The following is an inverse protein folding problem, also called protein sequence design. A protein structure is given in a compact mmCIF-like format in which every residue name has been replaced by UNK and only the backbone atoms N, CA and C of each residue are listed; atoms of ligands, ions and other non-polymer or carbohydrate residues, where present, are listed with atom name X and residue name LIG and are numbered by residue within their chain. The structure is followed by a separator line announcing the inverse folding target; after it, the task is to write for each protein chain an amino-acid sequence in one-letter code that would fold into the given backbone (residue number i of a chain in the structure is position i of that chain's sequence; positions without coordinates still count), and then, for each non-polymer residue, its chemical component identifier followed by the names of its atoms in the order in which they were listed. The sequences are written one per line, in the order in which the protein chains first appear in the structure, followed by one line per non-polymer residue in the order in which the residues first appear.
data_IF_951269048598
#
_entry.id   IF_951269048598
#
_cell.length_a   1.000
_cell.length_b   1.000
_cell.length_c   1.000
_cell.angle_alpha   90.00
_cell.angle_beta   90.00
_cell.angle_gamma   90.00
#
_symmetry.space_group_name_H-M   'P 1'
#
loop_
_entity.id
_entity.type
_entity.pdbx_description
1 polymer ?
#
# COMPACT_ATOMS: atom_id res chain seq x y z
N UNK A 1 4.71 12.72 0.45
CA UNK A 1 5.24 12.20 -0.51
C UNK A 1 5.18 10.91 -0.03
N UNK A 2 5.45 9.71 -0.36
CA UNK A 2 5.15 8.25 -0.22
C UNK A 2 6.71 8.11 -0.72
N UNK A 3 7.55 7.15 0.83
CA UNK A 3 8.31 6.64 0.86
C UNK A 3 8.57 5.05 0.67
N UNK A 4 9.63 4.18 0.29
CA UNK A 4 10.17 3.20 0.53
C UNK A 4 8.91 2.49 -0.68
N UNK A 5 8.32 1.08 -0.95
CA UNK A 5 7.78 0.05 -1.51
C UNK A 5 6.63 -0.36 -1.19
N UNK A 6 5.66 -0.47 -1.54
CA UNK A 6 4.35 -1.12 -0.58
C UNK A 6 4.62 -2.39 0.02
N UNK A 7 4.59 -1.63 1.32
CA UNK A 7 5.06 -2.94 2.51
C UNK A 7 4.04 -2.67 3.62
N UNK A 8 3.67 -4.25 4.45
CA UNK A 8 2.89 -3.85 5.30
C UNK A 8 3.63 -3.39 6.69
N UNK A 9 3.49 -2.78 7.37
CA UNK A 9 3.82 -1.87 8.72
C UNK A 9 5.10 -0.70 8.22
N UNK A 10 5.32 -0.45 6.72
CA UNK A 10 5.86 0.59 6.34
C UNK A 10 6.05 2.02 7.20
N UNK A 11 7.11 2.35 8.03
CA UNK A 11 6.85 3.88 8.15
C UNK A 11 7.13 4.97 7.19
N UNK A 12 6.67 4.83 6.27
CA UNK A 12 6.53 5.84 4.89
C UNK A 12 5.60 7.12 5.69
N UNK A 13 4.52 7.07 6.90
CA UNK A 13 3.69 8.14 7.16
C UNK A 13 5.11 8.71 8.40
N UNK A 14 5.74 8.36 8.93
CA UNK A 14 7.39 9.25 9.67
C UNK A 14 7.93 9.54 9.15
N UNK A 15 9.02 8.55 8.22
CA UNK A 15 10.18 8.65 7.84
C UNK A 15 10.84 10.08 7.71
N UNK A 16 9.80 10.83 7.11
CA UNK A 16 10.62 11.98 7.26
C UNK A 16 10.70 12.88 8.55
N UNK A 17 10.01 12.70 9.88
CA UNK A 17 10.18 13.48 11.35
C UNK A 17 11.30 11.97 11.52
N UNK A 18 10.97 10.74 11.71
CA UNK A 18 12.45 10.14 11.90
C UNK A 18 13.62 10.56 11.31
N UNK A 19 14.03 10.82 10.18
CA UNK A 19 15.28 11.47 9.47
C UNK A 19 15.18 12.79 10.16
N UNK A 20 14.18 13.73 10.47
CA UNK A 20 14.34 14.98 11.09
C UNK A 20 15.19 14.75 12.86
N UNK A 21 14.84 13.52 13.15
CA UNK A 21 15.56 13.06 14.70
C UNK A 21 17.13 12.63 14.17
N UNK A 22 17.50 11.59 13.33
CA UNK A 22 18.64 11.06 12.90
C UNK A 22 19.54 12.26 12.24
N UNK A 23 20.73 12.35 13.39
CA UNK A 23 22.11 12.94 12.53
C UNK A 23 22.74 12.50 11.70
N UNK A 24 23.14 13.57 11.28
CA UNK A 24 23.66 13.88 9.80
C UNK A 24 25.13 12.69 10.11
N UNK A 25 25.34 11.82 9.16
CA UNK A 25 26.51 10.97 9.30
C UNK A 25 27.10 10.51 7.60
N UNK A 26 28.63 10.22 7.74
CA UNK A 26 28.95 9.35 6.61
C UNK A 26 27.96 8.22 6.07
N UNK A 27 27.65 7.38 6.47
CA UNK A 27 26.71 6.31 6.11
C UNK A 27 25.69 6.04 7.28
N UNK A 28 24.33 5.67 6.74
CA UNK A 28 22.82 5.31 7.51
C UNK A 28 22.82 3.93 7.02
N UNK A 29 23.08 2.99 8.29
CA UNK A 29 22.72 1.55 8.32
C UNK A 29 21.12 0.91 8.73
N UNK A 30 20.35 1.34 7.74
CA UNK A 30 18.97 0.65 7.54
C UNK A 30 18.63 -0.80 8.13
N UNK A 31 18.49 -1.63 9.30
CA UNK A 31 19.31 -2.17 9.74
C UNK A 31 18.22 -3.53 9.45
N UNK A 32 16.67 -3.08 9.45
CA UNK A 32 15.51 -3.63 9.26
C UNK A 32 14.84 -3.22 8.44
N UNK A 33 15.27 -2.90 7.40
CA UNK A 33 14.77 -2.30 6.20
C UNK A 33 13.43 -2.14 5.58
N UNK A 34 12.90 -3.47 6.03
CA UNK A 34 11.51 -3.96 5.32
C UNK A 34 11.47 -3.58 4.31
N UNK A 35 10.27 -2.34 3.86
CA UNK A 35 9.76 -1.52 2.92
C UNK A 35 10.67 -0.35 2.48
N UNK A 36 12.05 -0.45 2.83
CA UNK A 36 12.91 0.50 2.87
C UNK A 36 12.25 1.74 2.89
N UNK A 37 11.16 2.31 3.49
CA UNK A 37 11.02 3.54 3.58
C UNK A 37 11.94 4.27 4.19
N UNK A 38 12.94 4.63 5.01
CA UNK A 38 13.78 5.26 5.83
C UNK A 38 14.92 4.85 4.69
N UNK A 39 15.34 3.92 4.97
CA UNK A 39 16.24 4.28 3.26
C UNK A 39 15.89 5.02 2.62
N UNK A 40 14.71 5.13 1.61
CA UNK A 40 14.20 5.83 0.55
C UNK A 40 14.26 7.02 1.01
N UNK A 41 13.91 7.85 2.55
CA UNK A 41 13.95 9.21 2.54
C UNK A 41 15.26 9.39 3.21
N UNK A 42 16.04 8.35 3.86
CA UNK A 42 17.58 8.90 4.19
C UNK A 42 18.16 9.08 2.38
N UNK A 43 18.11 8.63 1.92
CA UNK A 43 18.88 8.67 -0.10
C UNK A 43 18.18 10.31 -0.09
N UNK A 44 17.00 10.46 0.29
CA UNK A 44 16.31 12.11 -0.19
C UNK A 44 16.57 12.89 0.77
N UNK A 45 17.52 12.91 1.62
CA UNK A 45 17.69 13.92 2.73
C UNK A 45 18.75 14.26 2.40
N UNK A 46 19.54 14.21 1.97
CA UNK A 46 21.01 14.96 1.55
C UNK A 46 21.94 14.76 2.96
N UNK A 47 21.65 13.97 4.19
CA UNK A 47 21.99 13.83 5.08
C UNK A 47 23.82 12.51 5.37
N UNK A 48 23.48 11.85 4.05
CA UNK A 48 24.07 10.66 4.03
C UNK A 48 24.83 10.58 2.97
N UNK A 49 25.93 9.99 2.70
CA UNK A 49 26.59 9.55 1.47
C UNK A 49 26.62 8.37 0.82
N UNK A 50 26.43 7.41 1.86
CA UNK A 50 26.16 6.59 1.78
C UNK A 50 24.81 5.52 2.49
N UNK A 51 24.18 5.00 1.97
CA UNK A 51 22.81 3.86 3.03
C UNK A 51 22.78 2.69 2.29
N UNK A 52 23.09 2.07 3.95
CA UNK A 52 22.76 0.28 3.56
C UNK A 52 22.04 0.04 4.36
N UNK A 53 20.93 -0.86 3.31
CA UNK A 53 19.82 -1.03 3.53
C UNK A 53 19.59 -2.93 4.01
N UNK A 54 19.41 -3.03 5.13
CA UNK A 54 19.41 -4.85 5.64
C UNK A 54 18.15 -5.53 5.52
N UNK A 55 17.56 -6.90 5.22
CA UNK A 55 17.01 -7.40 5.95
C UNK A 55 17.16 -8.84 5.82
N UNK A 56 16.10 -9.36 7.02
CA UNK A 56 16.58 -11.05 6.66
C UNK A 56 15.98 -11.43 5.55
N UNK A 57 14.55 -11.01 5.08
CA UNK A 57 14.20 -11.70 3.65
C UNK A 57 14.89 -10.52 2.13
N UNK A 58 15.64 -10.58 2.22
CA UNK A 58 16.86 -10.10 0.68
C UNK A 58 15.72 -9.94 -0.02
N UNK A 59 14.85 -10.49 -0.39
CA UNK A 59 13.74 -9.84 -1.99
C UNK A 59 13.50 -8.49 -1.74
N UNK A 60 13.15 -7.94 -0.47
CA UNK A 60 12.81 -6.51 -0.25
C UNK A 60 13.28 -5.08 -0.45
N UNK A 61 14.58 -5.51 -0.22
CA UNK A 61 15.54 -4.48 -0.47
C UNK A 61 16.42 -4.87 -1.81
N UNK A 62 16.74 -5.90 -2.41
CA UNK A 62 16.53 -6.08 -3.77
C UNK A 62 15.97 -5.84 -4.93
N UNK A 63 14.22 -5.80 -4.22
CA UNK A 63 13.42 -5.33 -5.01
C UNK A 63 12.88 -3.39 -5.07
N UNK A 64 13.64 -2.84 -3.41
CA UNK A 64 14.09 -1.40 -3.65
C UNK A 64 15.12 -1.33 -4.54
N UNK A 65 16.35 -1.59 -4.65
CA UNK A 65 17.64 -1.58 -5.55
C UNK A 65 16.42 -1.75 -7.36
N UNK A 66 16.10 -2.85 -7.68
CA UNK A 66 15.91 -2.85 -8.94
C UNK A 66 14.68 -1.69 -9.18
N UNK A 67 13.75 -1.08 -8.14
CA UNK A 67 12.97 -0.25 -8.60
C UNK A 67 13.27 1.35 -9.08
N UNK A 68 14.59 1.19 -7.86
CA UNK A 68 15.19 2.65 -8.53
C UNK A 68 16.14 2.82 -9.12
N UNK A 69 16.52 1.61 -10.15
CA UNK A 69 17.21 1.05 -10.94
C UNK A 69 16.57 1.23 -12.34
N UNK A 70 15.21 1.41 -12.05
CA UNK A 70 13.80 1.42 -13.09
C UNK A 70 13.29 0.00 -13.88
N UNK A 71 14.00 -1.14 -12.95
CA UNK A 71 13.26 -2.59 -13.18
C UNK A 71 12.16 -3.14 -13.49
N UNK A 72 10.94 -2.45 -13.00
CA UNK A 72 9.97 -2.54 -12.74
C UNK A 72 8.88 -1.83 -14.28
N UNK A 73 9.97 -0.75 -14.88
CA UNK A 73 9.33 0.39 -16.17
C UNK A 73 8.25 -0.69 -16.90
N UNK A 74 8.96 -1.87 -17.71
CA UNK A 74 7.83 -2.37 -18.36
C UNK A 74 6.94 -3.45 -17.53
N UNK A 75 6.68 -3.70 -16.67
CA UNK A 75 6.07 -4.61 -15.41
C UNK A 75 4.88 -4.44 -16.21
N UNK A 76 3.83 -5.07 -16.55
CA UNK A 76 2.25 -5.15 -16.88
C UNK A 76 1.75 -6.61 -16.89
N UNK A 77 2.54 -7.87 -16.51
CA UNK A 77 1.79 -8.89 -16.27
C UNK A 77 0.37 -9.41 -15.30
N UNK A 78 -0.08 -9.96 -15.78
CA UNK A 78 -1.31 -10.43 -14.86
C UNK A 78 -0.59 -11.36 -14.33
N UNK A 79 -1.09 -11.95 -13.22
CA UNK A 79 -0.76 -12.51 -12.22
C UNK A 79 -1.80 -13.43 -11.50
N UNK A 80 -2.46 -14.18 -11.95
CA UNK A 80 -3.54 -15.33 -11.22
C UNK A 80 -3.35 -15.97 -10.27
N UNK A 81 -3.82 -16.08 -9.14
CA UNK A 81 -3.82 -16.94 -8.44
C UNK A 81 -2.84 -18.52 -7.83
N UNK A 82 -2.78 -18.84 -8.95
CA UNK A 82 -2.31 -20.14 -9.36
C UNK A 82 -0.60 -19.67 -9.37
N UNK A 83 -0.59 -18.87 -10.55
CA UNK A 83 0.71 -18.31 -10.46
C UNK A 83 1.56 -17.66 -9.68
N UNK A 84 0.70 -16.87 -8.57
CA UNK A 84 1.14 -16.45 -7.52
C UNK A 84 1.84 -17.61 -6.73
N UNK A 85 1.28 -18.01 -6.17
CA UNK A 85 1.53 -19.78 -5.55
C UNK A 85 2.95 -20.00 -5.38
N UNK A 86 3.16 -20.19 -6.96
CA UNK A 86 4.18 -20.54 -7.59
C UNK A 86 5.47 -19.61 -7.57
N UNK A 87 5.06 -18.47 -7.57
CA UNK A 87 5.64 -17.01 -7.78
C UNK A 87 6.40 -16.25 -6.70
N UNK A 88 5.18 -16.23 -6.02
CA UNK A 88 5.22 -15.12 -4.37
C UNK A 88 6.67 -15.23 -3.81
N UNK A 89 7.51 -16.09 -4.06
CA UNK A 89 8.72 -16.04 -3.19
C UNK A 89 9.94 -15.86 -3.92
N UNK A 90 9.73 -15.82 -5.00
CA UNK A 90 11.00 -15.56 -6.15
C UNK A 90 10.85 -14.25 -6.95
N UNK A 91 9.75 -13.79 -6.98
CA UNK A 91 9.45 -12.84 -8.09
C UNK A 91 8.84 -11.61 -6.99
N UNK A 92 9.60 -10.73 -6.84
CA UNK A 92 9.55 -9.24 -6.42
C UNK A 92 7.78 -8.50 -6.86
N UNK A 93 8.01 -8.69 -8.05
CA UNK A 93 6.85 -8.24 -8.59
C UNK A 93 5.47 -8.58 -8.05
N UNK A 94 5.48 -9.80 -8.47
CA UNK A 94 4.22 -10.37 -8.14
C UNK A 94 4.33 -10.11 -6.40
N UNK A 95 5.53 -10.56 -5.58
CA UNK A 95 4.91 -10.76 -4.04
C UNK A 95 4.57 -9.58 -3.52
N UNK A 96 5.16 -8.05 -4.09
CA UNK A 96 4.70 -6.83 -3.94
C UNK A 96 3.21 -6.53 -4.60
N UNK A 97 3.08 -6.66 -5.57
CA UNK A 97 2.17 -6.20 -6.23
C UNK A 97 0.37 -6.80 -6.05
N UNK A 98 0.64 -8.38 -5.89
CA UNK A 98 -0.44 -9.10 -6.29
C UNK A 98 -0.77 -9.97 -4.57
N UNK A 99 0.10 -9.52 -3.67
CA UNK A 99 -0.46 -9.63 -2.08
C UNK A 99 -1.54 -8.66 -1.57
N UNK A 100 -1.79 -9.80 -0.89
CA UNK A 100 -3.60 -9.04 0.20
C UNK A 100 -2.39 -7.83 0.86
N UNK A 101 -3.17 -6.35 0.87
CA UNK A 101 -2.03 -5.42 1.43
C UNK A 101 -0.83 -5.04 1.38
N UNK A 102 0.08 -5.65 0.66
CA UNK A 102 1.34 -5.78 0.54
C UNK A 102 2.01 -6.83 1.86
N UNK A 103 1.72 -7.75 2.21
CA UNK A 103 1.69 -8.99 2.85
C UNK A 103 2.61 -9.86 2.57
N UNK A 104 2.57 -9.97 1.25
CA UNK A 104 3.62 -10.59 0.29
C UNK A 104 3.84 -12.66 0.34
N UNK A 105 2.39 -12.63 0.79
CA UNK A 105 2.61 -14.27 0.79
C UNK A 105 0.92 -14.79 0.68
N UNK A 106 -0.19 -13.49 1.00
CA UNK A 106 -1.17 -14.05 0.65
C UNK A 106 -1.80 -13.28 -0.97
N UNK A 107 -2.88 -13.60 -1.80
CA UNK A 107 -3.16 -13.40 -2.88
C UNK A 107 -4.18 -12.47 -3.07
N UNK A 108 -4.43 -11.03 -3.26
CA UNK A 108 -5.05 -9.83 -2.90
C UNK A 108 -6.47 -9.81 -3.40
N UNK A 109 -6.97 -10.59 -4.40
CA UNK A 109 -8.34 -10.56 -4.98
C UNK A 109 -8.75 -12.29 -4.90
N UNK A 110 -9.77 -11.88 -4.34
CA UNK A 110 -10.95 -13.19 -3.82
C UNK A 110 -11.19 -14.09 -5.43
N UNK A 111 -12.21 -15.35 -4.84
CA UNK A 111 -12.11 -16.16 -6.50
C UNK A 111 -12.72 -15.29 -7.08
N UNK A 112 -14.28 -15.18 -6.88
CA UNK A 112 -15.61 -14.61 -7.39
C UNK A 112 -15.15 -13.17 -8.03
N UNK A 113 -13.68 -12.56 -7.41
CA UNK A 113 -13.25 -10.86 -7.74
C UNK A 113 -12.51 -11.24 -9.05
N UNK A 114 -11.82 -11.64 -9.16
CA UNK A 114 -10.48 -12.17 -10.16
C UNK A 114 -10.61 -12.15 -11.37
N UNK A 115 -11.65 -12.90 -12.24
CA UNK A 115 -12.32 -12.28 -13.88
C UNK A 115 -11.97 -11.27 -13.78
N UNK A 116 -13.07 -10.27 -12.83
CA UNK A 116 -13.05 -8.91 -13.06
C UNK A 116 -12.06 -8.44 -13.03
N UNK A 117 -10.96 -8.69 -12.20
CA UNK A 117 -9.98 -8.03 -12.01
C UNK A 117 -9.05 -8.14 -13.41
N UNK A 118 -9.22 -9.44 -13.71
CA UNK A 118 -8.40 -9.73 -14.95
C UNK A 118 -8.74 -8.77 -15.82
N UNK A 119 -10.14 -8.71 -16.22
CA UNK A 119 -10.62 -7.91 -17.16
C UNK A 119 -10.34 -6.32 -17.26
N UNK A 120 -10.80 -5.62 -15.68
CA UNK A 120 -9.92 -4.22 -15.93
C UNK A 120 -8.49 -4.60 -15.89
N UNK A 121 -7.43 -5.21 -15.95
CA UNK A 121 -6.19 -5.01 -15.71
C UNK A 121 -5.80 -5.13 -17.58
N UNK A 122 -6.49 -6.03 -18.27
CA UNK A 122 -6.28 -5.86 -19.82
C UNK A 122 -6.88 -4.46 -20.38
N UNK A 123 -8.07 -3.75 -19.69
CA UNK A 123 -8.60 -2.59 -20.16
C UNK A 123 -7.50 -1.65 -19.59
N UNK A 124 -7.02 -1.65 -18.86
CA UNK A 124 -6.00 -0.57 -18.78
C UNK A 124 -4.65 -0.61 -18.99
N UNK A 125 -4.34 -1.59 -18.48
CA UNK A 125 -2.83 -1.81 -19.18
C UNK A 125 -3.07 -1.86 -21.11
N UNK A 126 -3.39 -2.76 -21.45
CA UNK A 126 -3.61 -3.18 -22.65
C UNK A 126 -4.25 -2.23 -24.13
N UNK A 127 -5.47 -1.81 -23.31
CA UNK A 127 -6.68 -1.19 -23.45
C UNK A 127 -8.05 -2.52 -24.43
N UNK A 128 -7.14 -3.46 -23.84
CA UNK A 128 -8.37 -4.77 -24.57
C UNK A 128 -9.61 -4.62 -23.60
N UNK A 129 -11.22 -4.76 -24.04
CA UNK A 129 -11.67 -4.28 -23.28
C UNK A 129 -12.95 -5.27 -23.37
N UNK A 130 -12.40 -6.67 -24.45
CA UNK A 130 -13.16 -7.41 -25.06
C UNK A 130 -13.86 -8.35 -23.85
N UNK A 131 -13.12 -8.96 -22.58
CA UNK A 131 -13.02 -9.73 -21.57
C UNK A 131 -13.61 -8.97 -20.32
N UNK A 132 -14.20 -7.44 -20.43
CA UNK A 132 -14.95 -6.64 -19.43
C UNK A 132 -16.15 -6.66 -20.01
N UNK A 133 -16.20 -6.59 -21.45
CA UNK A 133 -17.55 -6.70 -22.52
C UNK A 133 -18.50 -7.90 -22.14
N UNK A 134 -17.95 -9.26 -21.74
CA UNK A 134 -18.11 -10.52 -21.34
C UNK A 134 -18.69 -10.43 -20.07
N UNK A 135 -18.10 -9.92 -18.97
CA UNK A 135 -18.60 -9.98 -17.72
C UNK A 135 -19.35 -8.94 -17.46
N UNK A 136 -19.50 -7.69 -17.91
CA UNK A 136 -19.94 -6.55 -18.25
C UNK A 136 -20.33 -5.77 -18.82
N UNK A 137 -21.19 -6.52 -20.20
CA UNK A 137 -21.89 -5.31 -21.08
C UNK A 137 -22.58 -4.05 -20.66
N UNK A 138 -23.41 -4.15 -19.80
CA UNK A 138 -23.73 -2.67 -19.21
C UNK A 138 -22.95 -1.65 -18.98
N UNK A 139 -21.76 -2.06 -19.34
CA UNK A 139 -20.44 -0.87 -18.58
C UNK A 139 -19.96 -0.86 -20.01
N UNK A 140 -19.29 -1.88 -20.91
CA UNK A 140 -18.46 -2.19 -21.76
C UNK A 140 -17.96 -0.66 -22.71
N UNK A 141 -18.97 -0.16 -23.29
CA UNK A 141 -18.66 1.06 -24.12
C UNK A 141 -18.15 2.21 -23.40
N UNK A 142 -18.70 2.23 -21.78
CA UNK A 142 -17.92 3.60 -21.37
C UNK A 142 -16.73 3.34 -20.85
N UNK A 143 -16.41 2.01 -20.35
CA UNK A 143 -15.67 1.75 -20.02
C UNK A 143 -14.17 1.62 -21.31
N UNK A 144 -14.24 1.74 -22.61
CA UNK A 144 -14.07 1.40 -23.93
C UNK A 144 -13.53 2.74 -24.22
N UNK A 145 -14.43 3.39 -24.10
CA UNK A 145 -13.91 5.08 -24.50
C UNK A 145 -13.17 5.60 -23.52
N UNK A 146 -13.19 5.80 -21.84
CA UNK A 146 -12.22 5.90 -21.11
C UNK A 146 -10.82 5.13 -21.32
N UNK A 147 -10.58 4.13 -21.27
CA UNK A 147 -9.05 3.78 -21.73
C UNK A 147 -8.88 3.96 -23.04
N UNK A 148 -9.56 4.24 -23.75
CA UNK A 148 -8.89 4.77 -25.48
C UNK A 148 -8.67 6.15 -25.50
N UNK A 149 -9.22 6.78 -24.81
CA UNK A 149 -8.98 8.11 -24.50
C UNK A 149 -7.96 8.83 -24.05
N UNK A 150 -7.08 7.80 -22.86
CA UNK A 150 -6.08 8.41 -22.09
C UNK A 150 -5.13 7.70 -22.44
N UNK A 151 -3.85 8.28 -22.46
CA UNK A 151 -2.84 7.38 -22.77
C UNK A 151 -1.89 7.15 -21.41
N UNK A 152 -2.11 8.15 -20.32
CA UNK A 152 -1.13 7.68 -19.48
C UNK A 152 -2.09 6.20 -18.54
N UNK A 153 -1.44 5.26 -18.10
CA UNK A 153 -1.86 3.98 -17.72
C UNK A 153 -2.34 4.92 -16.21
N UNK A 154 -1.77 5.06 -15.33
CA UNK A 154 -2.66 5.87 -14.17
C UNK A 154 -3.79 6.84 -14.11
N UNK A 155 -3.77 7.81 -15.12
CA UNK A 155 -5.23 8.22 -15.59
C UNK A 155 -6.17 7.38 -16.28
N UNK A 156 -5.75 6.72 -16.89
CA UNK A 156 -6.69 5.57 -17.49
C UNK A 156 -7.41 5.00 -16.41
N UNK A 157 -6.71 4.22 -15.68
CA UNK A 157 -6.84 3.67 -14.20
C UNK A 157 -8.06 3.46 -13.80
N UNK A 158 -8.02 5.87 -13.18
CA UNK A 158 -8.79 6.59 -12.53
C UNK A 158 -10.16 6.76 -13.46
N UNK A 159 -10.14 6.65 -14.64
CA UNK A 159 -11.25 7.17 -15.91
C UNK A 159 -12.05 5.96 -15.59
N UNK A 160 -11.11 4.83 -15.66
CA UNK A 160 -12.18 3.29 -15.59
C UNK A 160 -12.97 3.37 -15.09
N UNK A 161 -12.44 3.58 -13.74
CA UNK A 161 -13.32 3.30 -12.37
C UNK A 161 -14.32 4.84 -12.53
N UNK A 162 -14.59 5.81 -12.87
CA UNK A 162 -15.27 6.76 -13.12
C UNK A 162 -16.20 6.21 -14.06
N UNK A 163 -15.97 6.10 -15.25
CA UNK A 163 -16.79 5.76 -16.74
C UNK A 163 -17.84 4.51 -16.14
N UNK A 164 -17.20 3.52 -15.07
CA UNK A 164 -17.99 2.29 -15.00
C UNK A 164 -19.07 2.74 -14.12
N UNK A 165 -18.65 3.58 -13.30
CA UNK A 165 -19.37 3.99 -12.00
C UNK A 165 -20.60 4.79 -12.43
N UNK A 166 -19.84 5.74 -13.52
CA UNK A 166 -20.98 6.99 -14.00
C UNK A 166 -22.15 6.08 -14.77
N UNK A 167 -21.72 5.34 -16.15
CA UNK A 167 -22.31 4.64 -16.62
C UNK A 167 -23.44 3.38 -15.84
N UNK A 168 -23.43 3.24 -14.95
CA UNK A 168 -24.06 2.41 -14.00
C UNK A 168 -25.14 3.78 -13.62
N UNK A 169 -24.35 4.33 -12.92
CA UNK A 169 -25.52 5.32 -12.67
C UNK A 169 -27.02 5.89 -13.17
N UNK A 170 -26.14 6.59 -14.76
CA UNK A 170 -26.98 6.79 -15.93
C UNK A 170 -28.25 5.54 -16.21
N UNK A 171 -27.41 4.61 -16.09
CA UNK A 171 -28.31 3.53 -16.96
C UNK A 171 -29.10 2.81 -15.86
N UNK A 172 -29.09 2.60 -14.81
CA UNK A 172 -29.96 2.70 -13.52
C UNK A 172 -31.12 3.40 -13.10
N UNK A 173 -30.98 5.20 -12.98
CA UNK A 173 -31.95 5.68 -13.62
C UNK A 173 -32.49 6.07 -14.42
N UNK A 174 -32.23 5.33 -15.72
CA UNK A 174 -32.72 6.33 -17.06
C UNK A 174 -33.78 4.56 -17.12
N UNK A 175 -33.87 3.54 -16.35
CA UNK A 175 -34.19 2.04 -16.71
C UNK A 175 -33.59 0.94 -18.02
N UNK A 176 -31.91 1.61 -18.22
CA UNK A 176 -31.69 1.17 -19.67
C UNK A 176 -30.46 0.11 -18.96
N UNK A 177 -30.44 0.01 -17.73
CA UNK A 177 -29.47 -1.33 -17.09
C UNK A 177 -30.74 -1.56 -16.17
N UNK A 178 -31.09 -3.10 -15.93
CA UNK A 178 -31.18 -3.96 -14.82
C UNK A 178 -31.00 -3.81 -13.70
N UNK A 179 -31.93 -3.35 -12.97
CA UNK A 179 -31.24 -3.48 -10.99
C UNK A 179 -30.38 -4.77 -10.71
N UNK A 180 -30.85 -6.17 -11.05
CA UNK A 180 -30.58 -7.23 -11.03
C UNK A 180 -28.52 -7.06 -11.02
N UNK A 181 -27.96 -6.38 -12.45
CA UNK A 181 -26.62 -6.27 -12.72
C UNK A 181 -25.98 -6.18 -11.43
N UNK A 182 -26.59 -5.65 -10.64
CA UNK A 182 -26.07 -4.90 -9.26
C UNK A 182 -25.78 -6.41 -8.19
N UNK A 183 -25.61 -7.38 -8.93
CA UNK A 183 -25.44 -8.86 -7.87
C UNK A 183 -24.57 -9.18 -8.38
N UNK A 184 -23.85 -8.95 -9.24
CA UNK A 184 -22.51 -9.30 -9.78
C UNK A 184 -21.43 -8.83 -8.48
N UNK A 185 -20.45 -9.58 -8.39
CA UNK A 185 -19.39 -9.74 -7.16
C UNK A 185 -18.56 -8.33 -7.45
N UNK A 186 -18.46 -7.94 -8.35
CA UNK A 186 -17.57 -7.07 -8.88
C UNK A 186 -18.17 -5.68 -8.05
N UNK A 187 -19.80 -5.46 -8.24
CA UNK A 187 -20.13 -4.41 -8.03
C UNK A 187 -20.80 -4.30 -6.60
N UNK A 188 -20.74 -5.74 -5.81
CA UNK A 188 -21.41 -5.88 -4.75
C UNK A 188 -20.28 -5.91 -3.42
N UNK A 189 -19.28 -5.79 -3.41
CA UNK A 189 -18.25 -5.24 -2.65
C UNK A 189 -17.88 -3.59 -2.68
N UNK A 190 -18.86 -2.56 -2.24
CA UNK A 190 -19.12 -1.90 -1.49
C UNK A 190 -18.82 -1.40 -0.83
N UNK A 191 -18.07 -0.94 0.07
CA UNK A 191 -17.73 0.03 1.60
C UNK A 191 -19.03 0.77 2.29
N UNK A 192 -19.60 0.24 2.75
CA UNK A 192 -20.42 1.30 3.47
C UNK A 192 -19.19 2.31 3.87
N UNK A 193 -19.24 3.11 3.86
CA UNK A 193 -19.18 4.45 4.20
C UNK A 193 -20.03 5.07 5.02
N UNK A 194 -20.06 5.14 6.38
CA UNK A 194 -20.99 6.31 7.06
C UNK A 194 -20.99 7.56 7.17
N UNK A 195 -21.25 8.51 6.25
CA UNK A 195 -21.57 10.19 5.68
C UNK A 195 -22.66 10.32 6.66
N UNK A 196 -23.36 11.12 7.34
CA UNK A 196 -24.07 11.52 8.42
C UNK A 196 -24.95 12.71 7.04
N UNK A 197 -24.25 12.95 6.07
CA UNK A 197 -25.20 14.33 5.49
C UNK A 197 -25.40 13.51 4.06
N UNK A 198 -25.10 11.94 3.62
CA UNK A 198 -25.60 11.39 2.75
C UNK A 198 -27.25 10.36 2.34
N UNK A 199 -27.79 11.08 4.05
CA UNK A 199 -28.57 10.84 4.09
C UNK A 199 -30.02 11.89 3.90
N UNK A 200 -29.96 13.50 3.69
CA UNK A 200 -30.51 13.98 3.36
C UNK A 200 -30.37 14.42 2.20
N UNK A 201 -29.09 13.64 1.13
CA UNK A 201 -29.42 14.08 -0.37
C UNK A 201 -30.44 12.51 -0.77
N UNK A 202 -30.10 11.40 -0.08
CA UNK A 202 -30.67 10.31 -0.60
C UNK A 202 -32.59 10.93 -0.11
N UNK A 203 -33.14 11.26 0.76
CA UNK A 203 -34.56 11.75 1.14
C UNK A 203 -34.58 12.60 0.29
N UNK A 204 -34.12 13.41 -0.50
CA UNK A 204 -34.17 14.21 -1.87
C UNK A 204 -34.53 13.63 -2.94
N UNK A 205 -33.91 12.95 -2.64
CA UNK A 205 -33.81 11.88 -4.15
C UNK A 205 -35.28 11.51 -4.36
N UNK A 206 -35.21 10.76 -2.93
CA UNK A 206 -36.54 9.53 -3.22
C UNK A 206 -37.65 10.39 -3.02
N UNK A 207 -37.84 11.81 -2.73
CA UNK A 207 -39.11 12.50 -2.74
C UNK A 207 -39.28 12.99 -4.59
N UNK A 208 -37.88 13.56 -5.21
CA UNK A 208 -38.57 13.46 -6.53
C UNK A 208 -38.42 12.51 -7.29
N UNK A 209 -38.25 11.02 -6.94
CA UNK A 209 -38.74 10.14 -7.46
C UNK A 209 -40.00 9.30 -7.35
N UNK A 210 -40.34 10.29 -5.82
CA UNK A 210 -42.06 10.15 -5.80
C UNK A 210 -42.52 10.50 -6.44
N UNK A 211 -42.53 11.80 -7.00
CA UNK A 211 -43.25 12.67 -8.13
C UNK A 211 -43.15 12.29 -9.62
N UNK A 212 -42.79 11.36 -9.41
CA UNK A 212 -42.62 10.88 -11.05
C UNK A 212 -43.49 9.89 -10.98
N UNK A 213 -44.38 9.53 -11.76
CA UNK A 213 -45.49 8.49 -12.33
C UNK A 213 -45.67 7.48 -12.39
N UNK A 214 -46.68 6.84 -11.85
CA UNK A 214 -46.90 5.01 -10.87
C UNK A 214 -46.04 4.06 -12.02
N UNK A 215 -45.08 4.09 -10.89
CA UNK A 215 -44.40 2.20 -11.72
C UNK A 215 -44.86 1.19 -10.04
N UNK A 216 -45.23 -0.02 -10.34
CA UNK A 216 -45.51 -0.77 -9.52
C UNK A 216 -44.46 -0.90 -8.38
N UNK A 217 -45.24 -1.09 -7.30
CA UNK A 217 -44.22 -0.89 -5.98
C UNK A 217 -42.98 -1.82 -5.76
N UNK A 218 -42.90 -2.88 -6.39
CA UNK A 218 -41.78 -3.74 -6.36
C UNK A 218 -40.46 -3.08 -6.73
N UNK A 219 -40.84 -2.58 -8.19
CA UNK A 219 -39.50 -2.03 -9.03
C UNK A 219 -39.22 -0.74 -8.57
N UNK A 220 -40.48 -0.15 -8.02
CA UNK A 220 -39.54 1.44 -7.20
C UNK A 220 -38.70 0.72 -5.72
N UNK A 221 -38.96 0.17 -4.99
CA UNK A 221 -38.40 -0.55 -4.03
C UNK A 221 -36.96 -1.08 -4.66
N UNK A 222 -36.95 -1.86 -5.93
CA UNK A 222 -35.99 -2.17 -6.16
C UNK A 222 -34.66 -1.07 -7.17
N UNK A 223 -35.23 -0.25 -7.51
CA UNK A 223 -34.33 0.84 -7.80
C UNK A 223 -33.88 1.70 -6.85
N UNK A 224 -35.01 2.08 -5.39
CA UNK A 224 -34.25 2.44 -4.50
C UNK A 224 -33.34 1.93 -3.42
N UNK A 225 -33.13 0.43 -3.76
CA UNK A 225 -32.50 -0.14 -3.05
C UNK A 225 -30.97 -0.16 -3.86
N UNK A 226 -31.19 -0.22 -5.29
CA UNK A 226 -30.05 -0.19 -6.35
C UNK A 226 -29.39 1.14 -6.03
N UNK A 227 -30.12 2.39 -6.03
CA UNK A 227 -29.75 3.38 -5.74
C UNK A 227 -28.95 3.79 -4.86
N UNK A 228 -29.44 3.19 -3.34
CA UNK A 228 -28.67 2.87 -1.51
C UNK A 228 -27.40 2.07 -2.20
N UNK A 229 -27.66 1.10 -2.95
CA UNK A 229 -26.21 0.31 -2.90
C UNK A 229 -24.87 1.13 -4.02
N UNK A 230 -25.77 2.12 -5.07
CA UNK A 230 -24.84 3.12 -6.04
C UNK A 230 -24.16 4.16 -5.54
N UNK A 231 -24.86 5.08 -4.44
CA UNK A 231 -23.96 5.66 -3.58
C UNK A 231 -23.02 5.20 -2.68
N UNK A 232 -23.19 3.98 -2.52
CA UNK A 232 -21.85 3.13 -2.15
C UNK A 232 -20.66 2.64 -2.71
N UNK A 233 -20.64 3.13 -4.02
CA UNK A 233 -19.68 3.02 -5.36
C UNK A 233 -19.39 3.86 -5.44
N UNK A 234 -18.91 4.78 -4.82
CA UNK A 234 -17.88 6.04 -4.86
C UNK A 234 -16.44 5.50 -4.49
N UNK A 235 -16.39 3.97 -3.91
CA UNK A 235 -14.90 3.63 -3.97
C UNK A 235 -14.29 2.88 -4.72
N UNK A 236 -14.81 2.37 -5.93
CA UNK A 236 -14.37 1.25 -6.81
C UNK A 236 -12.93 1.80 -6.73
N UNK A 237 -12.32 0.73 -6.04
CA UNK A 237 -11.09 0.49 -6.41
C UNK A 237 -10.50 -0.53 -7.47
N UNK A 238 -10.45 0.17 -8.56
CA UNK A 238 -10.14 -0.34 -9.83
C UNK A 238 -9.17 -1.63 -9.88
N UNK A 239 -8.05 -1.27 -9.38
CA UNK A 239 -6.68 -2.44 -9.18
C UNK A 239 -6.12 -1.76 -7.84
N UNK A 240 -5.64 -2.25 -7.21
CA UNK A 240 -4.46 -2.21 -6.14
C UNK A 240 -3.00 -2.91 -6.51
N UNK A 241 -3.03 -3.72 -7.35
CA UNK A 241 -2.00 -4.11 -8.49
C UNK A 241 -1.08 -3.24 -9.15
N UNK A 242 -2.29 -2.48 -9.62
CA UNK A 242 -1.98 -0.87 -10.48
C UNK A 242 -0.92 -0.38 -9.88
N UNK A 243 -2.05 0.57 -8.32
CA UNK A 243 -1.59 1.36 -7.28
C UNK A 243 0.06 0.64 -6.56
N UNK A 244 0.24 -0.17 -6.51
CA UNK A 244 1.29 -0.81 -6.00
C UNK A 244 2.31 -0.69 -7.22
N UNK A 245 2.12 -0.99 -8.64
CA UNK A 245 2.85 -1.12 -9.24
C UNK A 245 3.38 0.62 -9.65
N UNK A 246 2.36 1.31 -10.05
CA UNK A 246 2.80 2.64 -10.38
C UNK A 246 3.78 3.62 -8.92
N UNK A 247 3.53 3.03 -7.59
CA UNK A 247 4.76 2.87 -6.04
C UNK A 247 5.83 2.66 -7.09
N UNK A 248 6.14 1.70 -7.15
CA UNK A 248 7.39 0.90 -7.65
C UNK A 248 7.97 1.86 -8.67
N UNK A 249 7.31 1.83 -9.59
CA UNK A 249 7.74 2.99 -11.07
C UNK A 249 8.59 3.93 -10.61
N UNK A 250 7.64 5.04 -9.52
CA UNK A 250 7.73 5.92 -9.34
C UNK A 250 9.36 6.11 -8.29
N UNK A 251 9.74 4.99 -7.98
CA UNK A 251 11.02 5.21 -7.11
C UNK A 251 11.98 5.60 -8.06
N UNK A 252 12.10 4.95 -9.50
CA UNK A 252 13.43 5.39 -10.11
C UNK A 252 13.96 7.01 -10.43
N UNK A 253 12.81 7.75 -10.05
CA UNK A 253 13.19 9.68 -10.02
C UNK A 253 14.04 9.30 -8.98
N UNK A 254 14.46 8.40 -8.28
CA UNK A 254 15.56 8.91 -6.99
C UNK A 254 17.32 8.98 -7.89
N UNK A 255 17.14 7.97 -8.68
CA UNK A 255 18.57 8.02 -9.10
C UNK A 255 19.10 8.89 -10.45
N UNK A 256 17.92 9.76 -10.44
CA UNK A 256 17.62 11.05 -11.41
C UNK A 256 18.41 12.32 -11.03
N UNK A 257 18.32 12.34 -9.16
CA UNK A 257 19.33 13.46 -8.81
C UNK A 257 20.89 13.21 -9.06
N UNK A 258 21.06 14.36 -9.48
CA UNK A 258 22.87 14.50 -9.56
C UNK A 258 23.75 14.28 -8.06
N UNK A 259 23.13 14.22 -6.86
CA UNK A 259 23.92 13.93 -5.31
C UNK A 259 22.78 12.86 -4.75
N UNK A 260 22.35 11.91 -5.38
CA UNK A 260 21.76 10.74 -4.33
C UNK A 260 23.50 9.92 -4.03
N UNK A 261 23.14 9.75 -2.55
CA UNK A 261 24.06 9.19 -1.92
C UNK A 261 24.30 7.10 -2.39
N UNK A 262 25.64 6.55 -2.16
CA UNK A 262 25.41 5.53 -2.85
C UNK A 262 24.32 4.62 -1.94
N UNK A 263 23.54 3.88 -2.75
CA UNK A 263 23.01 2.79 -1.94
C UNK A 263 23.77 1.43 -1.63
N UNK A 264 23.68 0.71 -0.55
CA UNK A 264 24.30 -0.82 -0.84
C UNK A 264 23.11 -1.68 0.04
N UNK A 265 22.77 -2.60 -0.73
CA UNK A 265 21.81 -3.48 -0.40
C UNK A 265 22.65 -4.60 0.61
N UNK A 266 21.88 -5.41 1.70
CA UNK A 266 22.70 -6.66 2.05
C UNK A 266 21.01 -7.60 2.69
N UNK A 267 21.74 -8.87 2.33
CA UNK A 267 20.12 -9.60 3.59
C UNK A 267 21.31 -10.87 4.71
N UNK A 268 20.43 -10.52 5.56
CA UNK A 268 20.97 -11.50 6.40
C UNK A 268 20.81 -10.55 7.82
N UNK A 269 20.79 -11.53 9.11
CA UNK A 269 20.33 -11.29 10.42
C UNK A 269 21.22 -10.12 10.87
N UNK A 270 20.61 -9.56 11.50
CA UNK A 270 21.58 -8.05 11.81
C UNK A 270 22.89 -8.12 12.85
N UNK A 271 22.89 -9.22 13.13
CA UNK A 271 23.82 -10.07 14.40
C UNK A 271 25.24 -9.80 13.45
N UNK A 272 25.32 -10.58 12.28
CA UNK A 272 25.95 -10.90 11.32
C UNK A 272 26.71 -9.32 10.55
N UNK A 273 25.65 -8.03 10.49
CA UNK A 273 26.62 -6.98 9.95
C UNK A 273 27.39 -6.26 10.50
N UNK A 274 28.62 -6.02 9.24
CA UNK A 274 29.57 -5.51 9.50
C UNK A 274 29.74 -3.75 9.53
N UNK A 275 29.28 -3.10 10.63
CA UNK A 275 29.76 -1.95 10.50
C UNK A 275 31.33 -1.26 9.89
N UNK A 276 31.14 -1.06 9.15
CA UNK A 276 32.94 -0.87 8.17
C UNK A 276 33.20 0.82 8.42
N UNK A 277 32.33 1.75 8.48
CA UNK A 277 32.41 2.96 8.16
C UNK A 277 31.61 3.64 9.54
N UNK A 278 32.23 4.88 10.11
CA UNK A 278 31.47 5.51 11.11
C UNK A 278 30.02 6.13 10.58
N UNK A 279 29.35 5.75 11.29
CA UNK A 279 27.57 5.99 10.34
C UNK A 279 26.36 6.06 11.57
N UNK A 280 25.45 5.71 10.98
CA UNK A 280 24.33 6.24 12.28
C UNK A 280 23.25 4.12 12.11
N UNK A 281 23.20 3.90 13.07
CA UNK A 281 22.18 2.45 12.95
C UNK A 281 20.84 2.45 13.46
N UNK A 282 20.02 2.41 12.12
CA UNK A 282 18.77 2.71 12.44
C UNK A 282 18.44 1.07 12.65
N UNK A 283 17.65 0.84 13.42
CA UNK A 283 16.67 -0.08 13.67
C UNK A 283 15.31 -0.01 13.83
N UNK A 284 14.14 -0.76 13.32
CA UNK A 284 12.88 -1.33 12.91
C UNK A 284 12.60 -2.57 13.46
N UNK A 285 13.04 -3.23 14.34
CA UNK A 285 13.11 -4.98 14.68
C UNK A 285 10.96 -4.90 14.57
N UNK A 286 10.99 -6.26 14.42
CA UNK A 286 9.84 -6.44 14.76
C UNK A 286 8.98 -6.17 16.55
N UNK A 287 7.92 -5.60 16.09
CA UNK A 287 7.40 -5.48 17.38
C UNK A 287 7.10 -6.31 18.11
N UNK A 288 7.21 -6.16 19.70
CA UNK A 288 6.73 -7.49 20.22
C UNK A 288 5.22 -7.35 20.85
N UNK A 289 4.75 -6.66 20.24
CA UNK A 289 3.03 -6.71 20.12
C UNK A 289 2.48 -7.58 19.05
N UNK A 290 3.19 -8.21 17.96
CA UNK A 290 3.07 -8.85 16.79
C UNK A 290 3.14 -9.67 17.17
N UNK A 291 3.54 -10.64 17.91
CA UNK A 291 4.34 -12.36 17.99
C UNK A 291 3.92 -13.03 17.51
N UNK A 292 2.73 -13.03 16.50
CA UNK A 292 2.17 -14.30 15.75
C UNK A 292 2.79 -14.15 14.03
N UNK A 293 3.17 -12.91 13.73
CA UNK A 293 3.19 -13.17 12.49
C UNK A 293 4.50 -13.60 11.65
N UNK A 294 5.96 -13.72 12.66
CA UNK A 294 7.37 -14.49 11.88
C UNK A 294 7.46 -15.43 12.13
N UNK A 295 7.26 -16.98 12.41
CA UNK A 295 6.94 -18.03 12.59
C UNK A 295 8.34 -18.31 13.56
N UNK A 296 9.20 -17.46 14.17
CA UNK A 296 10.67 -17.31 15.05
C UNK A 296 10.46 -16.02 16.14
N UNK A 297 10.04 -16.74 17.13
CA UNK A 297 10.16 -15.36 18.49
C UNK A 297 11.59 -14.64 18.20
N UNK A 298 11.28 -13.40 17.80
CA UNK A 298 12.21 -12.43 18.13
C UNK A 298 13.00 -12.25 19.48
N UNK A 299 14.46 -12.69 19.08
CA UNK A 299 15.15 -12.68 20.64
C UNK A 299 15.79 -11.27 21.09
N UNK A 300 14.55 -10.69 21.51
CA UNK A 300 14.46 -9.01 22.22
C UNK A 300 16.26 -9.02 23.25
N UNK A 301 15.96 -9.69 24.54
CA UNK A 301 17.28 -9.70 25.23
C UNK A 301 18.56 -9.84 23.95
N UNK A 302 18.59 -10.50 23.55
CA UNK A 302 20.02 -10.19 22.79
C UNK A 302 19.99 -9.20 22.09
N UNK A 303 19.14 -8.84 21.25
CA UNK A 303 19.12 -7.87 20.60
C UNK A 303 19.37 -6.14 21.06
N UNK A 304 18.84 -6.53 22.67
CA UNK A 304 19.11 -4.81 23.24
C UNK A 304 20.60 -5.17 23.89
N UNK A 305 21.18 -5.98 23.77
CA UNK A 305 22.56 -6.12 24.16
C UNK A 305 23.29 -6.08 22.93
N UNK A 306 23.24 -6.25 21.71
CA UNK A 306 23.90 -6.18 20.67
C UNK A 306 23.83 -4.46 20.07
N UNK A 307 22.91 -3.72 20.87
CA UNK A 307 22.49 -2.25 20.22
C UNK A 307 23.62 -1.27 21.24
N UNK A 308 23.55 -1.91 22.27
CA UNK A 308 24.32 -1.32 23.78
C UNK A 308 26.10 -1.84 23.18
N UNK A 309 26.33 -2.65 22.51
CA UNK A 309 27.72 -2.27 22.36
C UNK A 309 28.02 -2.50 20.90
N UNK A 310 27.13 -1.99 20.26
CA UNK A 310 28.06 -0.71 18.79
C UNK A 310 28.44 0.12 19.21
N UNK A 311 29.62 -0.04 18.77
CA UNK A 311 30.69 1.29 18.29
C UNK A 311 29.79 3.13 17.49
N UNK A 312 29.00 2.65 17.06
CA UNK A 312 28.01 3.25 16.08
C UNK A 312 26.90 3.72 16.55
N UNK A 313 26.41 5.25 16.78
CA UNK A 313 25.39 5.81 17.48
C UNK A 313 23.76 4.78 17.16
N UNK A 314 22.88 4.37 17.82
CA UNK A 314 22.04 3.25 17.76
C UNK A 314 20.47 4.29 17.84
N UNK A 315 19.74 3.94 17.06
CA UNK A 315 18.44 4.85 16.89
C UNK A 315 17.11 3.74 16.63
N UNK A 316 16.12 3.11 17.38
CA UNK A 316 15.82 2.05 17.28
C UNK A 316 14.15 2.83 17.23
N UNK A 317 13.20 2.43 16.41
CA UNK A 317 11.73 2.59 16.76
C UNK A 317 10.99 1.63 17.15
N UNK A 318 10.90 2.14 18.38
CA UNK A 318 9.68 1.18 18.87
C UNK A 318 8.65 1.71 19.78
N UNK A 319 7.56 0.83 20.69
CA UNK A 319 6.16 1.68 21.08
C UNK A 319 7.25 1.77 22.79
N UNK A 320 7.53 0.45 22.84
CA UNK A 320 7.99 0.63 24.51
C UNK A 320 9.31 -0.46 24.73
N UNK A 321 10.29 0.28 25.46
CA UNK A 321 11.81 -0.54 25.52
C UNK A 321 12.21 -0.42 27.00
N UNK A 322 12.87 -1.22 27.69
CA UNK A 322 13.40 -1.07 28.69
C UNK A 322 14.32 0.07 29.59
N UNK A 323 13.14 0.94 30.08
CA UNK A 323 13.52 2.34 30.41
C UNK A 323 14.96 2.36 31.17
N UNK A 324 15.34 1.14 31.93
CA UNK A 324 16.31 1.47 32.57
C UNK A 324 17.84 0.92 31.76
N UNK A 325 17.35 0.59 30.54
CA UNK A 325 18.63 0.42 29.16
C UNK A 325 18.55 1.34 28.44
N UNK A 326 17.17 1.99 27.88
CA UNK A 326 16.79 2.91 26.84
C UNK A 326 16.25 4.16 27.64
N UNK A 327 16.40 5.31 26.40
CA UNK A 327 16.00 6.97 26.79
C UNK A 327 15.13 7.04 25.28
N UNK A 328 14.38 7.57 25.89
CA UNK A 328 13.34 8.13 24.13
C UNK A 328 13.69 9.29 24.06
N UNK A 329 14.27 9.64 22.47
CA UNK A 329 14.76 10.67 22.06
C UNK A 329 13.36 11.71 21.41
N UNK A 330 12.64 10.72 20.87
CA UNK A 330 11.90 11.63 20.51
C UNK A 330 10.53 10.54 20.46
N UNK A 331 9.15 11.31 20.01
CA UNK A 331 8.09 10.66 20.03
C UNK A 331 7.01 10.86 18.84
N UNK A 332 6.43 10.29 18.67
CA UNK A 332 5.22 10.38 16.94
C UNK A 332 4.02 9.69 17.45
N UNK A 333 2.71 10.90 17.22
CA UNK A 333 1.98 9.95 17.26
C UNK A 333 1.10 9.89 15.74
N UNK A 334 0.49 8.17 15.69
CA UNK A 334 0.74 7.57 14.55
C UNK A 334 -0.76 7.18 14.66
N UNK A 335 -1.82 7.29 13.68
CA UNK A 335 -3.18 7.08 13.83
C UNK A 335 -3.11 5.28 13.16
N UNK A 336 -3.16 4.11 14.03
CA UNK A 336 -3.22 2.67 13.56
C UNK A 336 -4.62 2.37 13.41
N UNK A 337 -4.55 1.69 11.99
CA UNK A 337 -6.01 1.24 11.50
C UNK A 337 -6.30 -0.45 11.69
N UNK A 338 -6.67 -0.26 12.41
CA UNK A 338 -6.22 -2.11 13.17
C UNK A 338 -7.21 -2.91 12.59
N UNK A 339 -8.34 -2.67 12.31
CA UNK A 339 -9.31 -3.06 11.40
C UNK A 339 -10.21 -1.72 10.62
N UNK A 340 -11.55 -2.09 9.76
CA UNK A 340 -11.88 -1.29 9.11
C UNK A 340 -12.70 -0.33 10.16
N UNK A 341 -13.20 -0.76 11.38
CA UNK A 341 -14.23 -0.43 11.87
C UNK A 341 -13.58 0.73 13.45
N UNK A 342 -12.07 0.16 13.37
CA UNK A 342 -11.28 0.86 14.35
C UNK A 342 -10.10 1.41 14.12
N UNK A 343 -9.86 3.05 14.73
CA UNK A 343 -8.41 3.13 14.58
C UNK A 343 -8.10 3.60 16.11
N UNK A 344 -6.92 3.18 16.69
CA UNK A 344 -5.67 3.79 17.54
C UNK A 344 -4.94 4.41 17.49
N UNK A 345 -4.94 5.84 18.14
CA UNK A 345 -4.01 6.25 18.27
C UNK A 345 -2.49 5.54 19.36
N UNK A 346 -1.71 5.61 18.26
CA UNK A 346 -0.55 5.03 19.36
C UNK A 346 1.09 6.20 19.19
N UNK A 347 1.53 5.77 19.96
CA UNK A 347 2.79 6.57 20.10
C UNK A 347 4.01 6.09 19.88
N UNK A 348 4.51 6.16 18.86
CA UNK A 348 5.69 5.64 18.01
C UNK A 348 6.97 6.53 18.49
N UNK A 349 7.81 5.80 19.38
CA UNK A 349 9.54 6.31 19.65
C UNK A 349 10.50 5.81 19.16
N UNK A 350 11.17 6.98 19.63
CA UNK A 350 12.95 6.62 18.89
C UNK A 350 13.24 7.01 20.54
N UNK A 351 14.21 5.08 20.25
CA UNK A 351 14.89 5.29 21.63
C UNK A 351 16.68 4.98 21.36
N UNK A 352 17.38 5.29 22.50
CA UNK A 352 18.91 5.08 21.92
C UNK A 352 19.54 4.17 23.32
N UNK A 353 20.57 3.73 23.12
CA UNK A 353 21.27 3.33 24.55
C UNK A 353 21.29 3.94 25.82
N UNK A 354 21.53 4.04 26.76
CA UNK A 354 21.43 4.87 27.84
C UNK A 354 23.57 4.91 27.64
N UNK A 355 24.06 3.58 27.17
CA UNK A 355 25.67 3.84 27.52
C UNK A 355 25.77 4.27 26.48
N UNK A 356 25.43 5.19 25.19
CA UNK A 356 25.84 5.77 24.21
C UNK A 356 25.42 7.21 24.56
N UNK A 357 24.87 7.74 25.55
CA UNK A 357 25.03 9.19 26.21
C UNK A 357 25.29 9.45 27.45
N UNK A 358 25.94 8.51 28.24
CA UNK A 358 26.82 8.66 29.28
C UNK A 358 25.74 9.05 30.66
N UNK A 359 24.70 8.27 30.42
CA UNK A 359 23.42 8.11 31.66
C UNK A 359 23.16 7.39 32.10
#
# INVERSE_FOLDING_TARGET
MNYGLPYKGSKNRIAKKILDVLPAAPVLYDVFCGGCAITHAAMLSGKYSRVVANDINGMIPHAFETAITGGFRNEDRWISRDDFQKLYKTDPYVAICFSFGNNLHEYCYARELEPYKRALHYAIFWKDTGPWRELCPETADALKKAVESEQDRHKRRIGAGRAIVTALKAGLMNGTIDPAVMDKPIYKKIRKEKTPGLRIQLAESVERLKSLEPLENDERLQRLESLERFERLKNLKTLQTDESLCRLQSLERINARRRSPVLSVATGDYREMEFSAPGIIYCDPPYKITKERYGQEFDFTGFYSWCEHQVNQVFISEYTMPEDRFVPVAAFTVTRKMDAKKSSICHEKIWRPRCQLGI
#
